data_IF_857026147099
#
_entry.id   IF_857026147099
#
_cell.length_a   1.000
_cell.length_b   1.000
_cell.length_c   1.000
_cell.angle_alpha   90.00
_cell.angle_beta   90.00
_cell.angle_gamma   90.00
#
_symmetry.space_group_name_H-M   'P 1'
#
loop_
_entity.id
_entity.type
_entity.pdbx_description
1 polymer ?
#
# COMPACT_ATOMS: atom_id res chain seq x y z
N UNK A 1 -27.43 17.23 -8.51
CA UNK A 1 -25.88 16.57 -7.45
C UNK A 1 -26.81 15.41 -7.06
N UNK A 2 -26.58 13.97 -7.21
CA UNK A 2 -27.00 13.10 -6.83
C UNK A 2 -26.46 12.80 -5.18
N UNK A 3 -27.47 12.52 -3.86
CA UNK A 3 -27.19 11.95 -2.35
C UNK A 3 -26.81 10.59 -2.64
N UNK A 4 -25.59 10.18 -2.01
CA UNK A 4 -25.03 9.07 -1.69
C UNK A 4 -25.89 8.88 -0.07
N UNK A 5 -26.56 7.84 0.17
CA UNK A 5 -27.07 7.21 1.44
C UNK A 5 -26.56 6.04 1.62
N UNK A 6 -26.53 5.86 3.06
CA UNK A 6 -26.06 4.58 3.77
C UNK A 6 -26.82 3.85 3.88
N UNK A 7 -27.04 2.77 3.58
CA UNK A 7 -28.23 1.51 3.68
C UNK A 7 -27.22 -0.13 4.49
N UNK A 8 -27.59 -0.20 5.32
CA UNK A 8 -27.51 -0.91 6.84
C UNK A 8 -27.69 -2.26 6.18
N UNK A 9 -28.77 -2.58 5.44
CA UNK A 9 -29.15 -3.79 4.95
C UNK A 9 -28.79 -4.69 3.80
N UNK A 10 -28.12 -3.58 2.90
CA UNK A 10 -27.11 -3.66 2.12
C UNK A 10 -25.59 -4.28 2.15
N UNK A 11 -25.37 -5.72 2.60
CA UNK A 11 -23.76 -6.01 2.86
C UNK A 11 -23.46 -7.05 1.72
N UNK A 12 -22.03 -7.07 1.54
CA UNK A 12 -21.41 -7.97 0.82
C UNK A 12 -20.12 -8.75 1.94
N UNK A 13 -20.56 -10.50 1.54
CA UNK A 13 -19.32 -10.72 1.97
C UNK A 13 -17.99 -11.85 1.35
N UNK A 14 -17.08 -10.74 1.86
CA UNK A 14 -16.04 -11.40 0.63
C UNK A 14 -15.39 -12.59 1.59
N UNK A 15 -15.13 -14.13 0.70
CA UNK A 15 -13.91 -14.81 1.07
C UNK A 15 -12.63 -14.34 1.33
N UNK A 16 -11.54 -14.99 1.99
CA UNK A 16 -10.29 -14.41 1.85
C UNK A 16 -9.71 -15.02 0.77
N UNK A 17 -8.23 -14.39 0.14
CA UNK A 17 -7.63 -14.65 -0.94
C UNK A 17 -7.41 -16.48 -0.23
N UNK A 18 -6.66 -17.23 -1.18
CA UNK A 18 -6.36 -18.30 -1.17
C UNK A 18 -5.38 -18.82 -0.34
N UNK A 19 -4.04 -17.90 -0.91
CA UNK A 19 -3.26 -17.87 -0.42
C UNK A 19 -2.26 -16.00 -0.82
N UNK A 20 -0.89 -15.39 0.10
CA UNK A 20 -0.58 -14.51 -0.24
C UNK A 20 -0.49 -14.57 -1.68
N UNK A 21 -0.08 -15.45 -2.35
CA UNK A 21 0.08 -15.20 -4.42
C UNK A 21 -0.80 -14.97 -5.16
N UNK A 22 -2.47 -15.21 -4.32
CA UNK A 22 -3.23 -14.39 -5.04
C UNK A 22 -3.93 -12.83 -4.48
N UNK A 23 -3.36 -12.96 -2.85
CA UNK A 23 -3.76 -11.70 -2.29
C UNK A 23 -2.85 -10.51 -3.18
N UNK A 24 -1.55 -10.80 -3.36
CA UNK A 24 -0.42 -10.14 -4.22
C UNK A 24 -1.18 -9.87 -5.74
N UNK A 25 -1.58 -10.67 -6.35
CA UNK A 25 -2.55 -10.34 -8.04
C UNK A 25 -3.63 -9.30 -7.54
N UNK A 26 -4.51 -9.29 -6.43
CA UNK A 26 -5.65 -8.67 -5.90
C UNK A 26 -4.89 -7.61 -5.49
N UNK A 27 -4.01 -7.38 -4.38
CA UNK A 27 -3.53 -5.76 -4.04
C UNK A 27 -2.97 -4.81 -5.20
N UNK A 28 -2.30 -5.30 -6.23
CA UNK A 28 -1.72 -4.89 -7.60
C UNK A 28 -2.95 -4.44 -8.28
N UNK A 29 -3.91 -5.28 -8.34
CA UNK A 29 -4.93 -4.78 -9.00
C UNK A 29 -5.98 -3.69 -8.59
N UNK A 30 -5.85 -3.85 -7.16
CA UNK A 30 -6.34 -3.04 -6.46
C UNK A 30 -5.35 -1.19 -6.54
N UNK A 31 -4.26 -1.46 -6.33
CA UNK A 31 -3.51 -0.59 -6.19
C UNK A 31 -3.42 0.60 -7.71
N UNK A 32 -3.39 -0.66 -8.62
CA UNK A 32 -3.52 0.20 -9.72
C UNK A 32 -4.62 0.86 -10.80
N UNK A 33 -6.19 0.35 -10.13
CA UNK A 33 -7.39 1.12 -9.99
C UNK A 33 -6.91 2.10 -8.64
N UNK A 34 -7.06 1.97 -7.59
CA UNK A 34 -6.81 3.46 -7.21
C UNK A 34 -5.98 4.19 -7.74
N UNK A 35 -4.87 4.15 -8.50
CA UNK A 35 -3.71 5.52 -9.20
C UNK A 35 -4.59 5.38 -10.29
N UNK A 36 -5.24 4.63 -10.91
CA UNK A 36 -6.55 5.06 -12.22
C UNK A 36 -7.32 6.22 -11.55
N UNK A 37 -8.21 5.83 -10.31
CA UNK A 37 -9.10 7.26 -9.81
C UNK A 37 -8.32 8.53 -9.23
N UNK A 38 -7.24 8.26 -9.18
CA UNK A 38 -6.51 9.44 -8.43
C UNK A 38 -6.51 10.28 -9.90
N UNK A 39 -6.10 9.85 -11.38
CA UNK A 39 -5.73 10.60 -12.11
C UNK A 39 -7.41 10.38 -12.68
N UNK A 40 -7.88 10.24 -12.87
CA UNK A 40 -9.28 10.17 -13.19
C UNK A 40 -9.92 11.64 -12.67
N UNK A 41 -9.60 11.38 -11.23
CA UNK A 41 -10.35 12.54 -10.05
C UNK A 41 -9.31 13.85 -10.33
N UNK A 42 -8.23 13.98 -10.80
CA UNK A 42 -7.55 14.81 -10.87
C UNK A 42 -8.14 15.89 -10.43
N UNK A 43 -9.08 16.70 -11.18
CA UNK A 43 -10.06 18.36 -10.53
C UNK A 43 -10.05 18.70 -9.28
N UNK A 44 -10.57 17.18 -8.49
CA UNK A 44 -10.52 17.21 -6.90
C UNK A 44 -8.91 17.73 -6.05
N UNK A 45 -8.12 17.78 -7.13
CA UNK A 45 -6.56 18.63 -6.56
C UNK A 45 -7.35 20.15 -6.33
N UNK A 46 -8.23 20.64 -6.54
CA UNK A 46 -8.31 21.80 -6.74
C UNK A 46 -9.24 22.36 -5.04
N UNK A 47 -8.41 23.06 -3.98
CA UNK A 47 -8.79 23.11 -2.82
C UNK A 47 -9.70 24.33 -3.21
N UNK A 48 -9.77 25.30 -3.79
CA UNK A 48 -10.06 26.75 -3.71
C UNK A 48 -11.68 26.06 -4.25
N UNK A 49 -11.89 25.19 -5.02
CA UNK A 49 -12.96 24.49 -5.41
C UNK A 49 -13.71 23.47 -4.40
N UNK A 50 -13.40 22.62 -3.77
CA UNK A 50 -13.57 21.42 -3.36
C UNK A 50 -14.07 21.38 -1.82
N UNK A 51 -12.53 22.51 -1.60
CA UNK A 51 -12.09 23.08 -0.04
C UNK A 51 -12.01 21.36 0.84
N UNK A 52 -12.62 21.03 1.75
CA UNK A 52 -12.30 20.07 2.88
C UNK A 52 -12.53 18.90 1.56
N UNK A 53 -13.02 18.31 0.85
CA UNK A 53 -12.99 16.83 0.02
C UNK A 53 -11.79 17.25 -0.93
N UNK A 54 -11.10 17.93 -1.03
CA UNK A 54 -9.88 18.18 -1.76
C UNK A 54 -8.97 17.70 -0.80
N UNK A 55 -8.60 18.09 0.24
CA UNK A 55 -7.93 18.14 1.39
C UNK A 55 -7.97 16.20 1.62
N UNK A 56 -9.30 15.96 2.40
CA UNK A 56 -9.68 14.48 2.29
C UNK A 56 -8.88 14.03 1.35
N UNK A 57 -9.30 14.14 0.19
CA UNK A 57 -9.03 13.49 -0.76
C UNK A 57 -7.40 13.29 -1.34
N UNK A 58 -6.56 14.07 -0.94
CA UNK A 58 -5.25 14.31 -0.94
C UNK A 58 -4.25 13.32 -0.06
N UNK A 59 -4.76 14.11 0.96
CA UNK A 59 -4.30 13.25 1.82
C UNK A 59 -4.52 11.80 2.73
N UNK A 60 -5.73 11.55 2.19
CA UNK A 60 -6.25 10.25 2.34
C UNK A 60 -6.49 8.63 1.24
N UNK A 61 -6.29 9.25 0.60
CA UNK A 61 -5.72 8.71 -1.11
C UNK A 61 -4.98 8.56 -2.13
N UNK A 62 -4.70 10.18 -2.55
CA UNK A 62 -3.63 10.71 -3.22
C UNK A 62 -1.87 9.82 -2.20
N UNK A 63 -1.97 10.81 -1.08
CA UNK A 63 -0.77 10.38 -0.54
C UNK A 63 -0.54 9.16 -0.32
N UNK A 64 -1.14 8.34 0.02
CA UNK A 64 -1.41 6.65 0.41
C UNK A 64 -0.78 5.89 -0.58
N UNK A 65 -1.35 6.48 -1.65
CA UNK A 65 -1.22 5.74 -2.86
C UNK A 65 0.10 5.87 -3.78
N UNK A 66 0.47 6.97 -3.35
CA UNK A 66 2.01 7.45 -4.40
C UNK A 66 2.96 7.58 -3.52
N UNK A 67 2.73 8.80 -2.57
CA UNK A 67 4.44 9.42 -1.59
C UNK A 67 4.68 8.30 -0.83
N UNK A 68 3.73 8.18 0.03
CA UNK A 68 3.80 7.10 1.22
C UNK A 68 4.77 5.83 1.20
N UNK A 69 4.45 5.09 -0.09
CA UNK A 69 5.45 3.66 -0.46
C UNK A 69 6.50 4.13 -0.93
N UNK A 70 6.90 5.43 -1.65
CA UNK A 70 8.07 5.92 -2.21
C UNK A 70 9.07 6.25 -0.78
N UNK A 71 8.15 7.52 -0.15
CA UNK A 71 9.28 7.91 0.85
C UNK A 71 9.48 6.44 1.83
N UNK A 72 8.82 5.41 2.04
CA UNK A 72 9.13 4.14 3.29
C UNK A 72 10.51 3.98 2.24
N UNK A 73 11.13 3.80 1.31
CA UNK A 73 12.26 3.23 1.23
C UNK A 73 13.37 4.72 0.67
N UNK A 74 12.61 5.47 0.77
CA UNK A 74 13.61 6.73 0.37
C UNK A 74 14.60 6.69 1.92
N UNK A 75 13.31 6.87 2.86
CA UNK A 75 14.28 6.65 4.18
C UNK A 75 15.32 5.67 4.84
N UNK A 76 15.69 4.86 3.61
CA UNK A 76 16.64 3.89 3.88
C UNK A 76 18.03 4.78 4.09
N UNK A 77 18.13 5.19 2.29
CA UNK A 77 19.45 5.76 2.19
C UNK A 77 19.38 7.44 2.95
N UNK A 78 18.16 7.77 3.25
CA UNK A 78 18.39 8.87 3.99
C UNK A 78 18.87 8.94 5.25
N UNK A 79 18.35 7.38 6.31
CA UNK A 79 19.15 7.59 7.56
C UNK A 79 20.39 6.48 7.78
N UNK A 80 21.04 5.97 6.31
CA UNK A 80 22.40 6.14 6.22
C UNK A 80 23.21 6.84 6.20
N UNK A 81 22.64 7.84 5.44
CA UNK A 81 23.30 9.22 5.31
C UNK A 81 23.53 9.96 6.82
N UNK A 82 22.47 9.83 7.18
CA UNK A 82 22.15 10.87 8.97
C UNK A 82 22.91 10.36 9.69
N UNK A 83 22.88 9.04 10.02
CA UNK A 83 23.79 8.08 10.49
C UNK A 83 25.03 8.24 10.79
N UNK A 84 25.92 8.41 9.59
CA UNK A 84 27.49 8.84 9.01
C UNK A 84 27.36 10.15 9.91
N UNK A 85 26.57 11.42 10.33
CA UNK A 85 26.69 12.36 10.93
C UNK A 85 27.38 12.18 12.53
N UNK A 86 27.24 10.67 12.79
CA UNK A 86 27.65 10.12 14.05
C UNK A 86 26.88 10.61 15.39
N UNK A 87 25.65 10.98 15.18
CA UNK A 87 24.80 11.97 15.97
C UNK A 87 23.62 10.41 16.68
N UNK A 88 23.87 10.12 17.73
CA UNK A 88 23.26 8.81 18.37
C UNK A 88 22.14 8.60 18.08
N UNK A 89 21.25 10.25 18.11
CA UNK A 89 19.57 9.70 17.45
C UNK A 89 19.26 9.32 16.22
N UNK A 90 20.19 9.50 15.22
CA UNK A 90 19.90 8.55 13.84
C UNK A 90 20.61 7.70 13.66
N UNK A 91 22.01 6.95 14.59
CA UNK A 91 22.26 5.41 14.67
C UNK A 91 20.93 4.64 14.93
N UNK A 92 20.10 5.31 16.44
CA UNK A 92 19.33 4.39 16.95
C UNK A 92 18.70 4.06 16.13
N UNK A 93 17.31 5.12 15.12
CA UNK A 93 16.42 5.56 14.20
C UNK A 93 17.34 4.36 12.87
N UNK A 94 18.61 4.01 12.84
CA UNK A 94 18.74 3.70 11.68
C UNK A 94 18.53 1.72 12.27
N UNK A 95 19.33 1.80 13.80
CA UNK A 95 18.64 -0.10 13.78
C UNK A 95 17.52 -0.23 14.49
N UNK A 96 16.60 0.37 14.53
CA UNK A 96 14.95 0.31 14.48
C UNK A 96 14.55 0.21 13.06
N UNK A 97 14.94 0.91 12.27
CA UNK A 97 14.82 0.47 10.64
C UNK A 97 14.84 -0.94 10.40
N UNK A 98 16.85 -1.58 10.41
CA UNK A 98 16.97 -2.45 10.51
C UNK A 98 15.90 -3.62 11.04
N UNK A 99 15.95 -3.42 12.21
CA UNK A 99 15.33 -4.49 12.56
C UNK A 99 13.82 -4.75 12.23
N UNK A 100 13.31 -3.41 12.02
CA UNK A 100 12.16 -3.82 11.30
C UNK A 100 11.91 -4.70 9.41
N UNK A 101 12.94 -4.67 9.21
CA UNK A 101 12.98 -5.06 7.98
C UNK A 101 13.72 -6.48 8.27
N UNK A 102 14.38 -6.83 8.99
CA UNK A 102 15.11 -8.02 9.46
C UNK A 102 13.32 -9.48 10.41
N UNK A 103 12.63 -8.14 10.60
CA UNK A 103 11.83 -8.98 11.16
C UNK A 103 10.41 -8.96 9.87
N UNK A 104 10.25 -8.24 8.85
CA UNK A 104 9.48 -8.63 7.91
C UNK A 104 10.30 -9.53 6.75
N UNK A 105 11.36 -9.32 6.54
CA UNK A 105 11.96 -10.64 6.40
C UNK A 105 11.98 -12.23 6.89
N UNK A 106 11.40 -11.85 8.09
CA UNK A 106 11.57 -13.15 8.89
C UNK A 106 10.25 -13.65 8.96
N UNK A 107 8.74 -12.66 8.60
CA UNK A 107 7.74 -13.06 8.60
C UNK A 107 7.18 -13.49 7.31
N UNK A 108 8.39 -12.91 6.24
CA UNK A 108 7.93 -13.69 4.78
C UNK A 108 8.68 -15.04 4.83
N UNK A 109 9.87 -15.58 5.60
CA UNK A 109 10.12 -16.82 5.70
C UNK A 109 8.63 -17.84 6.59
N UNK A 110 8.81 -16.97 7.03
CA UNK A 110 7.69 -17.91 7.91
C UNK A 110 5.85 -17.98 7.38
N UNK A 111 5.69 -17.96 6.29
CA UNK A 111 4.94 -17.29 5.78
C UNK A 111 5.14 -18.29 4.79
N UNK A 112 6.20 -18.66 4.12
CA UNK A 112 6.26 -19.53 3.36
C UNK A 112 5.98 -21.28 3.56
N UNK A 113 6.71 -21.20 5.44
CA UNK A 113 6.77 -22.50 5.75
C UNK A 113 5.01 -22.57 6.33
N UNK A 114 4.15 -21.56 6.21
CA UNK A 114 2.98 -21.60 6.80
C UNK A 114 3.23 -21.69 8.33
N UNK A 115 3.63 -20.74 8.90
CA UNK A 115 4.08 -20.86 10.50
C UNK A 115 3.58 -19.39 10.50
N UNK A 116 2.32 -19.22 11.48
CA UNK A 116 1.66 -17.41 11.65
C UNK A 116 2.07 -17.43 12.85
N UNK A 117 2.89 -16.23 13.01
CA UNK A 117 3.22 -15.50 14.26
C UNK A 117 3.00 -13.54 14.21
N UNK A 118 2.41 -13.21 15.08
CA UNK A 118 1.32 -11.82 14.85
C UNK A 118 2.70 -10.94 14.42
N UNK A 119 3.84 -11.31 15.16
CA UNK A 119 5.08 -9.89 15.42
C UNK A 119 5.71 -10.07 14.45
N UNK A 120 5.64 -11.00 13.64
CA UNK A 120 7.14 -11.18 11.86
C UNK A 120 5.58 -10.71 11.08
N UNK A 121 4.76 -10.89 11.06
CA UNK A 121 3.46 -10.88 10.56
C UNK A 121 3.08 -9.52 10.36
N UNK A 122 2.85 -8.67 10.65
CA UNK A 122 2.51 -7.56 11.03
C UNK A 122 3.84 -6.28 10.22
N UNK A 123 5.32 -6.39 10.66
CA UNK A 123 6.05 -5.82 9.34
C UNK A 123 6.08 -6.34 8.05
N UNK A 124 6.22 -7.66 7.52
CA UNK A 124 6.16 -8.29 6.54
C UNK A 124 4.76 -7.81 6.05
N UNK A 125 3.55 -7.54 6.15
CA UNK A 125 2.53 -7.38 5.56
C UNK A 125 2.35 -5.89 4.78
N UNK A 126 2.93 -5.50 6.40
CA UNK A 126 2.91 -3.97 5.80
C UNK A 126 4.01 -3.47 4.74
N UNK A 127 5.29 -4.29 4.89
CA UNK A 127 6.11 -4.00 3.39
C UNK A 127 5.34 -4.58 2.49
N UNK A 128 5.09 -5.78 2.38
CA UNK A 128 4.31 -6.10 1.51
C UNK A 128 2.99 -5.22 0.42
N UNK A 129 2.45 -4.60 1.54
CA UNK A 129 1.44 -4.04 0.83
C UNK A 129 2.31 -2.01 0.33
N UNK A 130 2.96 -2.21 0.83
CA UNK A 130 3.71 -0.88 0.02
C UNK A 130 4.22 -1.36 -1.22
N UNK A 131 5.00 -2.39 -1.07
CA UNK A 131 5.72 -2.74 -2.65
C UNK A 131 4.59 -3.23 -3.78
N UNK A 132 3.37 -3.71 -3.55
CA UNK A 132 2.21 -4.08 -3.70
C UNK A 132 1.68 -2.99 -4.94
N UNK A 133 1.85 -1.90 -4.05
CA UNK A 133 1.50 -0.38 -4.69
C UNK A 133 2.13 -0.21 -5.73
N UNK A 134 4.08 0.40 -5.43
CA UNK A 134 4.68 0.09 -6.07
C UNK A 134 4.60 -0.55 -7.63
N UNK A 135 4.68 -1.87 -7.34
CA UNK A 135 4.04 -2.95 -8.87
C UNK A 135 2.89 -2.40 -9.42
N UNK A 136 2.00 -2.00 -8.87
CA UNK A 136 0.73 -1.62 -9.12
C UNK A 136 0.50 -0.37 -10.15
N UNK A 137 1.90 0.57 -9.91
CA UNK A 137 1.90 1.46 -10.44
C UNK A 137 2.90 1.14 -11.91
N UNK A 138 3.40 0.03 -11.86
CA UNK A 138 4.42 -0.22 -13.03
C UNK A 138 3.38 -1.16 -13.72
N UNK A 139 2.57 -1.98 -13.15
CA UNK A 139 1.40 -2.49 -13.75
C UNK A 139 0.61 -1.04 -14.99
N UNK A 140 0.41 -1.00 -13.88
CA UNK A 140 -0.81 0.76 -15.07
C UNK A 140 -0.08 1.20 -15.99
N UNK A 141 1.72 1.26 -15.83
CA UNK A 141 1.79 1.89 -16.97
C UNK A 141 2.47 1.16 -17.96
N UNK A 142 2.51 -0.42 -17.69
CA UNK A 142 2.74 -0.97 -19.02
C UNK A 142 1.33 -1.94 -19.71
N UNK A 143 0.41 -1.79 -19.00
CA UNK A 143 -0.55 -2.39 -19.54
C UNK A 143 -1.72 -1.27 -19.48
N UNK A 144 -1.67 -0.22 -20.86
CA UNK A 144 -2.04 0.73 -21.33
C UNK A 144 -3.56 0.51 -21.49
N UNK A 145 -4.32 0.39 -20.34
CA UNK A 145 -5.94 0.18 -20.49
C UNK A 145 -6.64 -0.94 -20.59
N UNK A 146 -5.98 -1.74 -21.23
CA UNK A 146 -6.90 -3.18 -21.03
C UNK A 146 -7.78 -3.35 -19.61
N UNK A 147 -8.74 -3.36 -19.47
CA UNK A 147 -9.80 -3.10 -18.36
C UNK A 147 -10.07 -4.93 -18.14
N UNK A 148 -9.46 -5.75 -18.86
CA UNK A 148 -9.39 -6.96 -18.36
C UNK A 148 -8.61 -7.67 -17.57
N UNK A 149 -8.90 -7.88 -16.30
CA UNK A 149 -8.27 -8.38 -15.06
C UNK A 149 -8.57 -9.65 -14.78
N UNK A 150 -7.19 -10.26 -14.39
CA UNK A 150 -7.49 -11.69 -14.03
C UNK A 150 -7.81 -11.98 -12.56
N UNK A 151 -8.69 -12.79 -11.99
CA UNK A 151 -9.51 -12.80 -10.90
C UNK A 151 -8.91 -13.55 -10.27
N UNK A 152 -8.57 -12.99 -8.91
CA UNK A 152 -7.30 -13.95 -7.87
C UNK A 152 -9.09 -14.74 -7.50
N UNK A 153 -8.02 -16.16 -7.49
CA UNK A 153 -8.45 -17.50 -7.07
C UNK A 153 -9.25 -17.17 -5.26
N UNK A 154 -10.65 -17.45 -5.03
CA UNK A 154 -10.99 -17.71 -3.33
C UNK A 154 -10.93 -18.90 -2.93
N UNK A 155 -11.28 -19.00 -1.80
CA UNK A 155 -11.72 -20.19 -0.89
C UNK A 155 -13.15 -20.05 -0.76
N UNK A 156 -13.61 -21.29 -1.70
CA UNK A 156 -14.80 -21.79 -1.52
C UNK A 156 -15.08 -22.02 -0.45
#
# INVERSE_FOLDING_TARGET
GYKIAYCKEAYATETASLNMKEEEKRKIRIAAGGLQSVWRLRNLFNIFRYGMLSFQFVSHRVLRWTITPVMLFLLIPLNIILACYGKFTYIFLLLLQVAFYIMAYAGYMMEQKNVRNKLFFIPYYFSFMNINVIRGFFYLAGNKGNGAWEKAKRIQ
#
